data_IF_682514871628
#
_entry.id   IF_682514871628
#
_cell.length_a   1.000
_cell.length_b   1.000
_cell.length_c   1.000
_cell.angle_alpha   90.00
_cell.angle_beta   90.00
_cell.angle_gamma   90.00
#
_symmetry.space_group_name_H-M   'P 1'
#
loop_
_entity.id
_entity.type
_entity.pdbx_description
1 polymer ?
#
# COMPACT_ATOMS: atom_id res chain seq x y z
N UNK A 1 28.58 -23.98 27.79
CA UNK A 1 27.20 -23.12 28.22
C UNK A 1 27.51 -22.12 28.78
N UNK A 2 27.25 -21.43 27.98
CA UNK A 2 27.64 -19.46 27.93
C UNK A 2 26.05 -18.87 28.66
N UNK A 3 26.67 -17.93 29.16
CA UNK A 3 25.53 -16.98 29.64
C UNK A 3 25.88 -15.48 29.41
N UNK A 4 24.74 -14.93 28.60
CA UNK A 4 24.72 -13.62 28.41
C UNK A 4 24.14 -12.65 28.79
N UNK A 5 24.22 -11.35 29.65
CA UNK A 5 22.78 -10.60 29.76
C UNK A 5 23.01 -9.42 29.03
N UNK A 6 21.88 -9.18 28.41
CA UNK A 6 21.69 -8.22 27.79
C UNK A 6 20.77 -7.01 28.19
N UNK A 7 21.80 -6.02 28.58
CA UNK A 7 21.04 -4.59 28.97
C UNK A 7 20.46 -3.39 28.05
N UNK A 8 20.28 -4.01 26.79
CA UNK A 8 19.65 -2.73 26.37
C UNK A 8 18.66 -2.37 26.46
N UNK A 9 17.28 -3.64 27.20
CA UNK A 9 16.42 -2.59 28.14
C UNK A 9 16.42 -1.68 28.90
N UNK A 10 17.57 -1.10 29.73
CA UNK A 10 18.10 -0.32 30.34
C UNK A 10 18.78 1.09 29.61
N UNK A 11 18.79 1.00 28.20
CA UNK A 11 20.05 1.87 27.72
C UNK A 11 19.70 3.56 27.29
N UNK A 12 18.09 3.26 27.73
CA UNK A 12 17.79 4.66 27.51
C UNK A 12 17.96 5.82 28.68
N UNK A 13 18.31 4.96 30.19
CA UNK A 13 18.02 5.77 31.35
C UNK A 13 19.42 6.13 32.11
N UNK A 14 19.79 7.24 31.83
CA UNK A 14 20.81 7.82 33.34
C UNK A 14 20.56 8.58 34.37
N UNK A 15 21.44 8.77 35.23
CA UNK A 15 21.36 9.62 36.06
C UNK A 15 22.21 10.46 36.16
N UNK A 16 21.35 11.57 35.54
CA UNK A 16 22.34 12.80 35.53
C UNK A 16 22.60 13.37 37.11
N UNK A 17 23.43 14.40 37.46
CA UNK A 17 23.87 14.69 38.46
C UNK A 17 24.10 16.20 38.71
N UNK A 18 23.21 16.91 38.80
CA UNK A 18 23.23 18.13 38.71
C UNK A 18 23.64 19.44 40.26
N UNK A 19 24.13 19.93 40.07
CA UNK A 19 24.65 20.72 41.67
C UNK A 19 23.64 21.92 41.37
N UNK A 20 22.14 21.95 42.51
CA UNK A 20 21.54 23.23 42.51
C UNK A 20 21.97 24.02 43.68
N UNK A 21 22.88 25.36 42.91
CA UNK A 21 23.82 26.26 43.80
C UNK A 21 22.45 27.12 44.60
N UNK A 22 21.50 27.00 44.63
CA UNK A 22 20.59 27.82 45.39
C UNK A 22 20.11 26.99 47.00
N UNK A 23 19.60 25.84 46.70
CA UNK A 23 19.65 24.12 47.37
C UNK A 23 20.77 23.87 48.21
N UNK A 24 21.90 24.14 47.23
CA UNK A 24 23.56 23.34 47.92
C UNK A 24 23.37 22.04 48.09
N UNK A 25 22.45 21.06 47.11
CA UNK A 25 22.41 19.51 47.03
C UNK A 25 22.28 19.67 46.05
N UNK A 26 22.91 17.89 45.69
CA UNK A 26 23.15 17.72 44.61
C UNK A 26 21.93 16.82 44.23
N UNK A 27 21.21 16.91 43.18
CA UNK A 27 20.07 16.56 42.97
C UNK A 27 20.28 15.72 41.84
N UNK A 28 19.86 14.49 41.95
CA UNK A 28 19.65 12.97 41.29
C UNK A 28 18.48 12.89 40.63
N UNK A 29 18.28 13.65 38.98
CA UNK A 29 17.24 13.58 37.77
C UNK A 29 17.84 12.40 36.99
N UNK A 30 16.90 11.39 36.94
CA UNK A 30 16.50 10.35 35.92
C UNK A 30 16.63 10.95 34.50
N UNK A 31 17.41 11.00 33.62
CA UNK A 31 17.31 11.61 32.14
C UNK A 31 16.71 10.63 31.44
N UNK A 32 15.70 10.39 30.27
CA UNK A 32 15.62 9.60 29.02
C UNK A 32 14.77 8.42 29.61
N UNK A 33 14.29 8.72 30.94
CA UNK A 33 12.62 7.68 30.94
C UNK A 33 11.73 7.33 30.23
N UNK A 34 11.51 8.43 28.88
CA UNK A 34 10.75 8.32 28.01
C UNK A 34 11.09 7.73 26.60
N UNK A 35 12.74 7.40 26.75
CA UNK A 35 13.15 7.24 25.60
C UNK A 35 13.14 5.98 25.27
N UNK A 36 12.30 5.64 24.52
CA UNK A 36 12.45 4.12 23.84
C UNK A 36 13.43 3.76 22.72
N UNK A 37 14.12 3.26 23.36
CA UNK A 37 15.81 2.73 22.54
C UNK A 37 14.81 1.73 21.00
N UNK A 38 14.34 1.23 20.77
CA UNK A 38 13.77 0.51 19.25
C UNK A 38 13.10 1.73 18.67
N UNK A 39 12.65 3.09 19.34
CA UNK A 39 11.94 4.15 18.72
C UNK A 39 13.35 4.69 17.40
N UNK A 40 13.99 5.19 18.39
CA UNK A 40 15.45 5.51 17.66
C UNK A 40 16.13 4.55 16.90
N UNK A 41 15.79 3.61 16.87
CA UNK A 41 16.45 2.34 15.85
C UNK A 41 15.07 2.52 14.47
N UNK A 42 14.19 2.53 14.86
CA UNK A 42 13.17 2.64 13.77
C UNK A 42 13.50 4.07 12.86
N UNK A 43 13.67 5.30 13.37
CA UNK A 43 13.78 6.55 12.67
C UNK A 43 15.30 6.45 11.89
N UNK A 44 16.51 5.93 12.56
CA UNK A 44 17.33 5.57 11.68
C UNK A 44 17.52 4.80 10.35
N UNK A 45 18.06 5.61 9.42
CA UNK A 45 18.26 4.71 8.20
C UNK A 45 19.22 3.62 8.36
N UNK A 46 20.00 3.13 9.17
CA UNK A 46 21.21 2.41 9.40
C UNK A 46 20.78 0.87 9.38
N UNK A 47 20.45 0.25 8.23
CA UNK A 47 19.53 -1.01 8.81
C UNK A 47 20.62 -2.14 9.62
N UNK A 48 22.39 -1.59 8.94
CA UNK A 48 23.14 -2.85 9.92
C UNK A 48 23.44 -2.57 10.90
N UNK A 49 22.17 -1.75 12.04
CA UNK A 49 22.21 -1.88 13.35
C UNK A 49 21.34 -2.89 13.96
N UNK A 50 20.46 -3.48 12.77
CA UNK A 50 19.84 -4.31 13.17
C UNK A 50 20.76 -6.03 13.13
N UNK A 51 21.71 -6.12 13.05
CA UNK A 51 22.35 -7.10 13.03
C UNK A 51 23.52 -7.00 14.09
N UNK A 52 23.15 -6.51 15.04
CA UNK A 52 23.83 -6.57 16.46
C UNK A 52 22.49 -7.70 17.05
N UNK A 53 23.88 -8.67 17.84
CA UNK A 53 22.68 -9.48 18.13
C UNK A 53 22.20 -9.71 19.47
N UNK A 54 22.66 -8.39 20.48
CA UNK A 54 21.75 -7.77 21.50
C UNK A 54 20.20 -7.21 21.05
N UNK A 55 20.48 -6.54 19.63
CA UNK A 55 19.14 -5.91 19.51
C UNK A 55 17.73 -6.67 18.82
N UNK A 56 18.75 -7.89 17.96
CA UNK A 56 17.72 -8.67 17.69
C UNK A 56 17.03 -10.02 18.69
N UNK A 57 17.83 -9.60 19.78
CA UNK A 57 17.18 -10.22 21.21
C UNK A 57 16.66 -9.72 21.81
N UNK A 58 16.42 -8.19 21.90
CA UNK A 58 15.58 -7.59 22.37
C UNK A 58 14.35 -7.32 21.57
N UNK A 59 14.40 -7.68 20.41
CA UNK A 59 13.10 -7.26 19.49
C UNK A 59 12.39 -8.72 19.22
N UNK A 60 13.15 -9.95 19.27
CA UNK A 60 12.75 -11.11 19.59
C UNK A 60 11.98 -11.48 20.70
N UNK A 61 12.49 -11.12 22.03
CA UNK A 61 11.73 -11.47 22.84
C UNK A 61 10.82 -10.70 23.16
N UNK A 62 10.86 -9.10 23.01
CA UNK A 62 9.27 -7.95 22.95
C UNK A 62 8.62 -8.37 21.79
N UNK A 63 8.94 -9.26 20.81
CA UNK A 63 8.14 -9.68 20.20
C UNK A 63 7.43 -10.98 20.21
N UNK A 64 7.83 -11.83 20.84
CA UNK A 64 7.18 -13.09 21.99
C UNK A 64 6.54 -12.50 22.92
N UNK A 65 7.01 -11.66 23.57
CA UNK A 65 6.10 -11.23 24.72
C UNK A 65 4.47 -10.77 24.56
N UNK A 66 4.41 -10.12 23.71
CA UNK A 66 3.27 -9.20 23.63
C UNK A 66 3.02 -8.69 21.78
N UNK A 67 3.86 -8.04 21.44
CA UNK A 67 3.71 -7.67 20.30
C UNK A 67 3.44 -8.63 18.79
N UNK A 68 3.53 -9.98 19.12
CA UNK A 68 2.98 -11.05 18.17
C UNK A 68 1.55 -11.22 18.34
N UNK A 69 1.14 -11.46 19.61
CA UNK A 69 0.21 -11.63 19.70
C UNK A 69 -1.44 -10.36 19.71
N UNK A 70 -0.75 -9.10 19.63
CA UNK A 70 -1.63 -7.77 19.24
C UNK A 70 -1.96 -7.28 17.91
N UNK A 71 -0.54 -7.96 17.13
CA UNK A 71 -0.56 -8.16 15.95
C UNK A 71 -1.01 -8.98 14.95
N UNK A 72 -1.17 -10.67 15.08
CA UNK A 72 -2.05 -11.19 14.92
C UNK A 72 -3.61 -11.26 15.13
N UNK A 73 -3.85 -10.57 16.39
CA UNK A 73 -5.75 -10.05 16.90
C UNK A 73 -5.85 -8.99 15.66
N UNK A 74 -5.20 -7.74 15.53
CA UNK A 74 -5.19 -6.45 14.56
C UNK A 74 -5.26 -7.61 13.31
N UNK A 75 -4.77 -8.60 12.57
CA UNK A 75 -5.05 -8.98 11.61
C UNK A 75 -5.98 -9.89 11.40
N UNK A 76 -6.49 -10.74 12.38
CA UNK A 76 -7.64 -11.42 11.83
C UNK A 76 -9.27 -10.25 11.89
N UNK A 77 -8.93 -9.59 12.95
CA UNK A 77 -10.11 -8.43 13.02
C UNK A 77 -10.05 -7.80 11.59
N UNK A 78 -8.69 -7.29 10.86
CA UNK A 78 -8.99 -7.19 9.32
C UNK A 78 -9.18 -7.85 8.47
N UNK A 79 -8.89 -9.22 8.41
CA UNK A 79 -9.84 -10.20 7.62
C UNK A 79 -11.32 -10.80 8.35
N UNK A 80 -11.62 -10.61 9.23
CA UNK A 80 -12.95 -10.52 9.63
C UNK A 80 -13.59 -9.32 8.99
N UNK A 81 -13.43 -7.65 8.49
CA UNK A 81 -13.34 -7.15 7.59
C UNK A 81 -13.45 -7.29 6.29
N UNK A 82 -12.61 -7.33 5.89
CA UNK A 82 -12.16 -7.82 4.11
C UNK A 82 -13.81 -8.88 4.28
N UNK A 83 -14.18 -10.24 5.00
CA UNK A 83 -14.72 -11.14 4.53
C UNK A 83 -16.35 -10.30 4.75
N UNK A 84 -16.79 -9.59 5.40
CA UNK A 84 -17.58 -8.57 5.70
C UNK A 84 -18.17 -8.06 4.85
N UNK A 85 -16.65 -7.20 4.34
CA UNK A 85 -16.86 -6.26 2.59
C UNK A 85 -17.08 -6.91 1.93
N UNK A 86 -16.36 -8.56 1.84
CA UNK A 86 -16.75 -9.30 0.27
C UNK A 86 -18.24 -9.67 0.41
N UNK A 87 -19.01 -10.18 1.32
CA UNK A 87 -20.32 -10.84 1.71
C UNK A 87 -21.32 -9.59 1.25
N UNK A 88 -20.88 -8.54 1.62
CA UNK A 88 -21.80 -6.88 1.81
C UNK A 88 -21.95 -6.56 0.27
N UNK A 89 -21.03 -7.22 -0.29
CA UNK A 89 -20.50 -6.39 -1.98
C UNK A 89 -21.46 -7.45 -2.51
N UNK A 90 -21.38 -8.56 -2.39
CA UNK A 90 -22.27 -9.92 -3.29
C UNK A 90 -23.63 -8.94 -2.86
N UNK A 91 -24.56 -9.45 -1.58
CA UNK A 91 -25.63 -9.20 -0.85
C UNK A 91 -25.87 -8.10 -2.07
N UNK A 92 -25.62 -6.63 -1.68
CA UNK A 92 -26.02 -5.52 -2.33
C UNK A 92 -25.74 -5.05 -3.55
N UNK A 93 -24.16 -5.32 -3.74
CA UNK A 93 -24.24 -4.69 -5.50
C UNK A 93 -24.46 -5.85 -6.20
N UNK A 94 -24.53 -7.46 -6.29
CA UNK A 94 -24.62 -8.50 -6.62
C UNK A 94 -26.28 -8.82 -6.51
N UNK A 95 -26.66 -8.69 -5.48
CA UNK A 95 -27.92 -9.66 -5.47
C UNK A 95 -29.17 -8.60 -5.50
N UNK A 96 -28.80 -7.36 -5.42
CA UNK A 96 -29.62 -6.38 -5.09
C UNK A 96 -30.46 -6.08 -4.03
N UNK A 97 -29.77 -7.13 -2.72
CA UNK A 97 -30.50 -6.70 -1.44
C UNK A 97 -30.82 -5.26 -0.79
N UNK A 98 -30.08 -4.35 -1.24
CA UNK A 98 -30.10 -3.08 -0.63
C UNK A 98 -31.39 -2.00 -0.77
N UNK A 99 -31.85 -2.56 -2.06
CA UNK A 99 -33.55 -1.88 -2.07
C UNK A 99 -34.32 -1.30 -1.31
N UNK A 100 -34.45 -0.96 0.20
CA UNK A 100 -34.69 -0.10 1.32
C UNK A 100 -33.95 -0.56 2.38
N UNK A 101 -34.29 -0.44 3.68
CA UNK A 101 -33.89 -0.66 4.71
C UNK A 101 -32.95 -2.07 4.62
N UNK A 102 -31.17 -1.13 4.87
CA UNK A 102 -30.43 -1.85 4.69
C UNK A 102 -29.68 -2.39 6.11
N UNK A 103 -30.49 -3.67 7.14
CA UNK A 103 -29.92 -3.70 8.08
C UNK A 103 -28.35 -4.43 7.97
N UNK A 104 -27.97 -4.46 6.83
CA UNK A 104 -26.48 -5.21 6.81
C UNK A 104 -25.55 -3.84 6.94
N UNK A 105 -25.46 -2.90 6.46
CA UNK A 105 -24.98 -1.61 7.09
C UNK A 105 -24.45 -1.41 8.22
N UNK A 106 -24.95 -2.28 9.78
CA UNK A 106 -24.77 -2.35 11.19
C UNK A 106 -24.19 -3.63 10.99
N UNK A 107 -23.94 -4.30 10.30
CA UNK A 107 -22.69 -5.05 10.30
C UNK A 107 -21.43 -4.75 9.71
N UNK A 108 -21.53 -4.07 9.04
CA UNK A 108 -19.73 -3.01 8.43
C UNK A 108 -19.59 -2.26 9.67
N UNK A 109 -20.51 -1.27 10.17
CA UNK A 109 -20.01 -0.35 11.23
C UNK A 109 -19.33 -1.01 12.29
N UNK A 110 -19.79 -2.59 12.57
CA UNK A 110 -19.41 -3.53 13.44
C UNK A 110 -17.93 -4.31 13.13
N UNK A 111 -18.10 -4.54 12.19
CA UNK A 111 -16.52 -4.68 11.71
C UNK A 111 -15.43 -3.35 11.70
N UNK A 112 -15.41 -2.38 11.59
CA UNK A 112 -15.02 -1.50 11.62
C UNK A 112 -14.92 -0.83 13.04
N UNK A 113 -15.52 -1.01 13.85
CA UNK A 113 -15.32 -0.35 15.21
C UNK A 113 -14.29 -0.29 15.92
N UNK A 114 -13.83 -1.86 15.90
CA UNK A 114 -12.46 -2.40 16.37
C UNK A 114 -10.96 -1.71 16.01
N UNK A 115 -11.26 -1.18 14.36
CA UNK A 115 -9.83 -0.62 13.88
C UNK A 115 -9.94 0.84 14.26
N UNK A 116 -11.43 1.22 14.27
CA UNK A 116 -11.93 2.84 14.29
C UNK A 116 -11.36 3.04 15.73
N UNK A 117 -12.20 2.82 16.71
CA UNK A 117 -11.19 2.88 18.35
C UNK A 117 -9.72 2.57 18.41
N UNK A 118 -9.05 1.79 17.56
CA UNK A 118 -7.83 1.63 17.88
C UNK A 118 -6.71 2.62 17.12
N UNK A 119 -7.11 2.99 16.01
CA UNK A 119 -6.65 3.97 15.53
C UNK A 119 -6.54 5.81 16.01
N UNK A 120 -7.89 5.86 16.66
CA UNK A 120 -8.85 6.96 17.54
C UNK A 120 -7.41 6.63 18.94
N UNK A 121 -7.30 6.09 19.59
CA UNK A 121 -6.44 5.83 20.78
C UNK A 121 -4.80 6.20 20.07
N UNK A 122 -4.73 5.60 19.27
CA UNK A 122 -3.45 5.99 19.12
C UNK A 122 -3.07 7.43 18.34
N UNK A 123 -3.65 8.03 17.78
CA UNK A 123 -3.24 9.42 17.18
C UNK A 123 -3.91 10.11 18.67
N UNK A 124 -4.39 9.96 19.40
CA UNK A 124 -4.68 10.64 20.88
C UNK A 124 -3.08 10.12 21.46
N UNK A 125 -2.47 8.84 21.63
CA UNK A 125 -1.31 8.95 22.81
C UNK A 125 0.21 9.00 21.93
N UNK A 126 -0.20 9.11 20.51
CA UNK A 126 1.42 9.73 19.59
C UNK A 126 0.89 11.61 19.56
N UNK A 127 -0.09 11.66 19.67
CA UNK A 127 -0.18 13.00 19.27
C UNK A 127 -0.87 13.46 18.06
N UNK A 128 -2.00 14.73 17.56
CA UNK A 128 -2.02 14.55 16.55
C UNK A 128 -1.32 15.16 15.15
N UNK A 129 -0.52 16.00 15.71
CA UNK A 129 0.36 16.44 14.88
C UNK A 129 1.60 15.59 14.44
N UNK A 130 2.09 14.88 15.62
CA UNK A 130 3.45 14.03 15.19
C UNK A 130 2.72 12.54 14.42
N UNK A 131 1.23 12.10 14.92
CA UNK A 131 0.68 11.44 14.26
C UNK A 131 0.56 11.76 12.28
N UNK A 132 0.18 12.80 11.88
CA UNK A 132 0.61 13.21 10.88
C UNK A 132 1.49 13.38 9.95
N UNK A 133 2.92 13.52 10.82
CA UNK A 133 3.76 13.65 10.14
C UNK A 133 4.23 12.17 9.07
N UNK A 134 3.57 10.90 9.50
CA UNK A 134 3.78 10.36 8.63
C UNK A 134 2.41 9.82 7.88
N UNK A 135 3.19 9.89 6.30
CA UNK A 135 1.99 8.97 5.40
C UNK A 135 1.17 8.42 5.28
N UNK A 136 2.29 7.08 5.95
CA UNK A 136 1.42 5.62 6.49
C UNK A 136 0.12 6.10 7.62
N UNK A 137 0.15 6.78 8.31
CA UNK A 137 -0.52 7.11 8.87
C UNK A 137 -2.09 7.70 8.62
N UNK A 138 -1.48 8.67 7.62
CA UNK A 138 -2.77 9.26 6.67
C UNK A 138 -3.40 8.44 6.10
N UNK A 139 -2.84 7.42 5.33
CA UNK A 139 -3.90 6.87 4.53
C UNK A 139 -4.63 5.61 4.67
N UNK A 140 -3.95 5.49 6.21
CA UNK A 140 -4.81 4.35 7.26
C UNK A 140 -5.85 4.94 7.63
N UNK A 141 -5.66 6.53 7.87
CA UNK A 141 -6.77 7.29 8.36
C UNK A 141 -7.72 7.56 7.20
N UNK A 142 -7.84 7.83 6.52
CA UNK A 142 -8.85 7.92 5.18
C UNK A 142 -9.34 6.60 5.00
N UNK A 143 -8.80 5.45 5.14
CA UNK A 143 -9.45 3.99 5.39
C UNK A 143 -10.17 3.51 5.82
N UNK A 144 -9.85 4.05 7.67
CA UNK A 144 -10.74 3.83 8.61
C UNK A 144 -12.10 4.71 8.28
N UNK A 145 -11.86 5.74 8.28
CA UNK A 145 -13.08 6.85 8.79
C UNK A 145 -14.19 6.61 7.25
N UNK A 146 -13.43 6.75 6.30
CA UNK A 146 -13.75 6.24 5.09
C UNK A 146 -14.96 5.22 5.11
N UNK A 147 -14.21 3.74 5.92
CA UNK A 147 -14.73 2.97 5.87
C UNK A 147 -16.40 3.24 6.95
N UNK A 148 -15.93 3.65 7.78
CA UNK A 148 -17.47 4.66 8.81
C UNK A 148 -17.88 5.23 8.42
N UNK A 149 -17.72 6.14 7.24
CA UNK A 149 -18.66 7.14 6.74
C UNK A 149 -19.40 6.52 5.60
N UNK A 150 -19.23 5.74 4.77
CA UNK A 150 -19.38 4.58 4.36
C UNK A 150 -20.71 3.57 4.58
N UNK A 151 -19.95 2.84 5.82
CA UNK A 151 -21.21 2.06 6.46
C UNK A 151 -22.42 3.33 6.71
N UNK A 152 -22.36 4.20 7.87
CA UNK A 152 -23.44 5.61 7.42
C UNK A 152 -23.79 5.70 6.56
N UNK A 153 -23.42 5.72 5.20
CA UNK A 153 -24.39 6.49 4.14
C UNK A 153 -24.78 5.40 3.68
N UNK A 154 -24.69 4.12 3.47
CA UNK A 154 -25.25 3.00 3.50
C UNK A 154 -26.45 2.66 3.81
N UNK A 155 -26.68 2.93 5.64
CA UNK A 155 -28.21 2.95 6.59
C UNK A 155 -28.71 3.57 6.12
N UNK A 156 -28.40 4.61 5.54
CA UNK A 156 -29.86 5.66 5.23
C UNK A 156 -30.32 4.84 3.78
N UNK A 157 -32.08 5.42 3.73
CA UNK A 157 -32.48 5.25 2.85
C UNK A 157 -32.22 6.30 1.58
N UNK A 158 -31.60 7.28 1.78
CA UNK A 158 -31.59 8.27 0.49
C UNK A 158 -30.09 9.49 1.34
N UNK A 159 -28.95 8.97 0.30
CA UNK A 159 -28.79 8.64 -0.48
C UNK A 159 -28.28 6.65 -1.02
N UNK A 160 -28.49 6.37 0.48
CA UNK A 160 -28.18 4.78 0.08
C UNK A 160 -27.20 4.24 -0.58
N UNK A 161 -27.18 2.78 -0.31
CA UNK A 161 -26.30 1.87 -1.12
C UNK A 161 -25.77 2.18 -2.76
N UNK A 162 -26.91 2.80 -3.32
CA UNK A 162 -26.51 2.89 -5.06
C UNK A 162 -26.35 4.00 -5.68
N UNK A 163 -26.63 4.76 -5.08
CA UNK A 163 -26.23 6.28 -5.41
C UNK A 163 -23.88 6.37 -5.57
N UNK A 164 -23.78 7.14 -6.57
CA UNK A 164 -22.70 7.34 -7.07
C UNK A 164 -21.72 7.85 -6.25
N UNK A 165 -21.73 8.74 -4.87
CA UNK A 165 -21.40 8.67 -3.80
C UNK A 165 -20.74 7.64 -2.85
N UNK A 166 -21.90 6.75 -2.46
CA UNK A 166 -21.74 5.55 -1.96
C UNK A 166 -20.58 4.34 -2.23
N UNK A 167 -21.20 4.37 -4.18
CA UNK A 167 -20.16 3.47 -4.91
C UNK A 167 -19.01 4.02 -4.44
N UNK A 168 -18.45 5.46 -4.94
CA UNK A 168 -17.01 5.77 -5.25
C UNK A 168 -16.57 5.28 -3.84
N UNK A 169 -16.58 5.81 -2.65
CA UNK A 169 -16.37 5.98 -1.25
C UNK A 169 -16.55 4.00 -1.21
N UNK A 170 -17.19 3.08 -1.62
CA UNK A 170 -17.48 1.78 -1.82
C UNK A 170 -15.91 1.27 -2.30
N UNK A 171 -15.72 1.62 -3.68
CA UNK A 171 -14.48 1.57 -4.49
C UNK A 171 -13.10 1.90 -4.03
N UNK A 172 -13.23 3.37 -3.35
CA UNK A 172 -11.95 3.86 -2.48
C UNK A 172 -11.64 2.95 -1.34
N UNK A 173 -12.38 2.32 -0.57
CA UNK A 173 -12.29 1.58 0.68
C UNK A 173 -12.03 0.34 0.67
N UNK A 174 -11.95 -0.31 -0.66
CA UNK A 174 -11.92 -1.60 -1.32
C UNK A 174 -10.23 -1.60 -1.54
N UNK A 175 -10.02 -0.51 -2.37
CA UNK A 175 -8.56 -0.34 -3.09
C UNK A 175 -7.89 -0.39 -1.48
N UNK A 176 -8.12 0.41 -0.90
CA UNK A 176 -7.28 1.05 0.26
C UNK A 176 -7.13 -0.13 1.48
N UNK A 177 -8.35 -1.18 1.33
CA UNK A 177 -8.11 -2.51 2.14
C UNK A 177 -7.07 -3.16 1.32
N UNK A 178 -6.75 -3.15 0.17
CA UNK A 178 -5.42 -4.21 -0.58
C UNK A 178 -4.09 -3.62 0.44
N UNK A 179 -4.02 -2.43 0.36
CA UNK A 179 -3.03 -1.82 0.91
C UNK A 179 -2.70 -2.16 2.46
N UNK A 180 -3.55 -1.54 3.11
CA UNK A 180 -3.95 -2.43 4.34
C UNK A 180 -3.37 -3.79 4.99
N UNK A 181 -4.08 -4.62 3.85
CA UNK A 181 -3.46 -5.87 4.04
C UNK A 181 -2.10 -6.48 3.61
N UNK A 182 -1.50 -5.84 2.76
CA UNK A 182 0.40 -5.60 2.83
C UNK A 182 0.95 -5.47 3.55
N UNK A 183 0.28 -3.96 4.51
CA UNK A 183 0.82 -3.85 5.45
C UNK A 183 1.00 -4.81 6.77
N UNK A 184 0.01 -5.36 7.03
CA UNK A 184 0.14 -6.49 7.88
C UNK A 184 0.66 -7.75 7.43
N UNK A 185 0.53 -8.55 6.13
CA UNK A 185 1.74 -9.01 5.71
C UNK A 185 3.13 -8.74 5.55
N UNK A 186 3.69 -7.51 5.77
CA UNK A 186 4.90 -7.46 5.47
C UNK A 186 5.54 -7.78 6.81
N UNK A 187 5.51 -8.55 7.82
CA UNK A 187 6.34 -9.12 8.92
C UNK A 187 6.57 -10.34 8.38
N UNK A 188 5.72 -11.29 7.81
CA UNK A 188 6.02 -12.91 7.93
C UNK A 188 7.23 -12.61 6.75
N UNK A 189 8.25 -13.55 7.34
CA UNK A 189 9.04 -13.77 6.29
C UNK A 189 9.16 -14.02 5.06
N UNK A 190 7.89 -14.84 4.85
CA UNK A 190 7.74 -15.60 3.55
C UNK A 190 7.31 -14.12 2.64
N UNK A 191 6.33 -13.43 2.89
CA UNK A 191 5.79 -12.37 2.19
C UNK A 191 5.85 -11.37 2.33
N UNK A 192 6.94 -10.60 3.36
CA UNK A 192 8.03 -9.30 3.25
C UNK A 192 8.63 -9.37 1.90
N UNK A 193 9.65 -10.17 1.47
CA UNK A 193 10.27 -9.76 0.43
C UNK A 193 9.41 -9.46 -0.55
N UNK A 194 7.92 -10.04 -1.04
CA UNK A 194 7.23 -9.19 -2.16
C UNK A 194 6.53 -8.13 -1.38
N UNK A 195 6.30 -7.77 -0.53
CA UNK A 195 5.59 -6.59 -0.04
C UNK A 195 6.53 -5.27 -0.17
N UNK A 196 7.62 -5.39 0.20
CA UNK A 196 9.13 -4.62 0.08
C UNK A 196 9.29 -3.99 -0.88
N UNK A 197 9.21 -5.04 -1.87
CA UNK A 197 9.72 -5.08 -3.18
C UNK A 197 8.84 -4.38 -4.22
N UNK A 198 7.79 -4.69 -3.89
CA UNK A 198 6.78 -3.86 -4.43
C UNK A 198 6.80 -2.30 -4.52
N UNK A 199 6.65 -2.13 -3.51
CA UNK A 199 6.77 -0.80 -2.90
C UNK A 199 8.03 -0.19 -3.38
N UNK A 200 9.26 -0.89 -3.48
CA UNK A 200 10.61 0.17 -3.91
C UNK A 200 10.57 -0.10 -5.26
N UNK A 201 10.23 -1.14 -5.59
CA UNK A 201 10.13 -1.49 -7.42
C UNK A 201 9.75 -0.21 -7.97
N UNK A 202 8.79 0.28 -7.43
CA UNK A 202 7.79 0.98 -8.61
C UNK A 202 8.57 2.55 -7.86
N UNK A 203 9.33 2.85 -7.14
CA UNK A 203 9.86 3.90 -6.81
C UNK A 203 11.10 4.13 -7.94
N UNK A 204 12.11 2.55 -7.78
CA UNK A 204 12.97 2.75 -8.96
C UNK A 204 12.56 3.17 -10.51
N UNK A 205 11.37 2.20 -10.50
CA UNK A 205 10.96 2.47 -12.17
C UNK A 205 10.12 4.07 -12.25
N UNK A 206 10.31 4.84 -11.30
CA UNK A 206 9.65 5.89 -11.27
C UNK A 206 9.82 6.97 -13.00
N UNK A 207 11.47 7.16 -13.24
CA UNK A 207 11.87 7.47 -14.03
C UNK A 207 11.97 6.67 -15.65
N UNK A 208 11.46 5.50 -15.40
CA UNK A 208 11.14 4.83 -17.00
C UNK A 208 9.50 5.03 -17.07
N UNK A 209 8.79 5.15 -16.01
CA UNK A 209 7.25 4.86 -16.06
C UNK A 209 6.92 6.29 -16.64
N UNK A 210 8.39 7.62 -16.62
CA UNK A 210 7.70 9.04 -17.10
C UNK A 210 8.35 8.97 -18.57
N UNK A 211 9.07 8.17 -18.87
CA UNK A 211 9.90 7.86 -20.53
C UNK A 211 8.51 6.88 -20.94
N UNK A 212 7.95 6.24 -20.51
CA UNK A 212 7.09 5.37 -21.10
C UNK A 212 5.72 5.67 -21.17
N UNK A 213 4.84 6.89 -20.38
CA UNK A 213 4.01 7.68 -20.49
C UNK A 213 4.07 8.24 -21.88
N UNK A 214 5.66 9.44 -22.10
CA UNK A 214 5.53 9.84 -22.86
C UNK A 214 5.82 9.41 -24.10
N UNK A 215 6.41 8.26 -24.68
CA UNK A 215 5.99 7.25 -25.46
C UNK A 215 4.57 7.11 -25.96
N UNK A 216 3.87 6.55 -25.42
CA UNK A 216 2.11 6.43 -25.16
C UNK A 216 1.74 7.51 -25.61
N UNK A 217 2.35 8.57 -25.04
CA UNK A 217 1.21 9.66 -25.81
C UNK A 217 1.72 10.15 -27.08
N UNK A 218 2.79 10.36 -27.29
CA UNK A 218 3.94 10.43 -28.63
C UNK A 218 3.01 9.36 -29.56
N UNK A 219 3.47 8.54 -29.40
CA UNK A 219 2.64 7.24 -30.21
C UNK A 219 0.93 6.91 -30.63
N UNK A 220 0.51 7.74 -29.54
CA UNK A 220 -0.97 8.02 -29.54
C UNK A 220 -1.38 8.85 -30.90
N UNK A 221 -0.83 9.92 -30.83
CA UNK A 221 -0.81 11.11 -31.97
C UNK A 221 -0.82 10.83 -33.41
N UNK A 222 0.55 9.59 -33.58
CA UNK A 222 0.49 9.43 -35.15
C UNK A 222 -0.67 8.52 -34.98
N UNK A 223 -1.54 7.69 -33.85
CA UNK A 223 -2.70 7.28 -34.56
C UNK A 223 -3.74 8.05 -34.90
N UNK A 224 -4.29 9.07 -34.06
CA UNK A 224 -4.87 9.95 -34.34
C UNK A 224 -4.58 10.39 -35.59
N UNK A 225 -3.30 10.68 -36.20
CA UNK A 225 -3.15 11.75 -37.65
C UNK A 225 -3.27 10.40 -38.59
N UNK A 226 -3.09 9.06 -38.20
CA UNK A 226 -3.90 8.12 -39.15
C UNK A 226 -5.07 7.81 -39.36
N UNK A 227 -6.08 8.75 -38.66
CA UNK A 227 -7.31 8.49 -38.62
C UNK A 227 -8.00 7.46 -37.74
N UNK A 228 -6.95 6.50 -37.75
CA UNK A 228 -7.53 5.20 -36.79
C UNK A 228 -8.52 5.45 -36.13
N UNK A 229 -9.88 4.45 -37.40
CA UNK A 229 -11.27 4.37 -35.94
C UNK A 229 -12.03 5.92 -35.68
N UNK A 230 -11.51 6.85 -36.87
CA UNK A 230 -12.14 8.02 -36.81
C UNK A 230 -13.34 8.02 -37.69
N UNK A 231 -14.60 8.20 -36.89
CA UNK A 231 -15.98 8.60 -37.99
C UNK A 231 -16.82 9.85 -38.36
N UNK A 232 -15.37 10.87 -38.37
CA UNK A 232 -15.94 12.30 -38.05
C UNK A 232 -15.03 12.40 -39.76
N UNK A 233 -14.01 12.15 -39.91
CA UNK A 233 -13.20 12.34 -41.02
C UNK A 233 -13.16 11.27 -42.66
N UNK A 234 -13.60 12.24 -43.19
CA UNK A 234 -13.58 11.26 -44.81
C UNK A 234 -12.79 10.04 -45.10
N UNK A 235 -13.10 8.95 -45.11
CA UNK A 235 -12.23 7.90 -45.34
C UNK A 235 -13.32 6.42 -45.27
N UNK A 236 -12.47 5.21 -45.86
CA UNK A 236 -12.67 4.07 -45.73
C UNK A 236 -13.51 3.90 -44.09
N UNK A 237 -13.00 4.03 -43.00
CA UNK A 237 -14.03 3.51 -41.64
C UNK A 237 -15.12 3.99 -41.65
N UNK A 238 -15.09 5.57 -41.89
CA UNK A 238 -15.92 6.48 -41.77
C UNK A 238 -17.18 5.84 -42.62
N UNK A 239 -16.74 5.62 -44.00
CA UNK A 239 -17.74 4.98 -45.18
C UNK A 239 -18.51 3.30 -44.64
N UNK A 240 -18.19 3.00 -43.99
CA UNK A 240 -18.40 1.31 -43.65
C UNK A 240 -19.58 1.02 -42.09
N UNK A 241 -19.00 2.42 -41.77
CA UNK A 241 -19.37 2.80 -39.75
C UNK A 241 -20.33 3.50 -39.79
N UNK A 242 -20.61 4.91 -40.52
CA UNK A 242 -21.17 6.06 -40.11
C UNK A 242 -22.58 5.79 -40.28
N UNK A 243 -23.07 5.99 -38.98
CA UNK A 243 -24.69 5.65 -38.87
C UNK A 243 -25.29 4.02 -38.50
N UNK A 244 -24.14 3.37 -38.63
CA UNK A 244 -24.61 2.25 -37.91
C UNK A 244 -24.61 1.64 -36.73
N UNK A 245 -24.51 2.88 -35.70
CA UNK A 245 -25.08 2.61 -34.54
C UNK A 245 -24.20 2.41 -33.56
N UNK A 246 -24.11 1.30 -33.11
CA UNK A 246 -22.63 0.66 -31.73
C UNK A 246 -22.34 -0.10 -32.11
N UNK A 247 -22.14 -0.85 -33.67
CA UNK A 247 -21.60 -1.70 -34.30
C UNK A 247 -20.31 -1.37 -34.95
N UNK A 248 -19.12 -0.54 -34.00
CA UNK A 248 -18.02 -0.70 -34.79
C UNK A 248 -16.95 -0.94 -33.75
N UNK A 249 -15.13 -1.34 -34.91
CA UNK A 249 -14.27 -1.35 -34.05
C UNK A 249 -14.24 0.11 -33.20
N UNK A 250 -13.86 -0.30 -31.59
CA UNK A 250 -13.56 0.71 -31.28
C UNK A 250 -14.61 1.50 -30.26
N UNK A 251 -15.94 1.16 -30.78
CA UNK A 251 -17.06 1.68 -30.07
C UNK A 251 -16.83 1.57 -28.49
N UNK A 252 -15.73 1.14 -27.29
CA UNK A 252 -15.74 1.44 -26.62
C UNK A 252 -15.47 2.63 -26.10
N UNK A 253 -14.40 3.05 -27.18
CA UNK A 253 -14.15 4.95 -26.76
C UNK A 253 -15.19 5.72 -26.91
N UNK A 254 -16.10 5.46 -27.32
CA UNK A 254 -17.03 6.60 -27.56
C UNK A 254 -17.44 7.47 -26.04
N UNK A 255 -18.02 6.90 -24.95
CA UNK A 255 -17.46 7.41 -24.21
C UNK A 255 -16.64 8.64 -23.56
N UNK A 256 -15.20 8.19 -23.83
CA UNK A 256 -13.99 8.73 -23.21
C UNK A 256 -13.40 9.54 -24.19
N UNK A 257 -13.69 9.37 -25.79
CA UNK A 257 -13.34 10.01 -27.19
C UNK A 257 -12.14 9.46 -27.78
N UNK A 258 -12.03 9.64 -28.86
CA UNK A 258 -11.12 9.22 -30.15
C UNK A 258 -9.78 9.54 -29.60
N UNK A 259 -9.43 10.76 -29.14
CA UNK A 259 -8.25 11.21 -28.20
C UNK A 259 -7.58 10.16 -27.30
N UNK A 260 -8.13 10.15 -26.43
CA UNK A 260 -7.80 9.65 -25.05
C UNK A 260 -7.99 7.57 -25.43
N UNK A 261 -8.83 7.20 -26.18
CA UNK A 261 -9.03 5.98 -26.88
C UNK A 261 -7.71 5.88 -27.88
N UNK A 262 -7.22 6.98 -28.24
CA UNK A 262 -5.71 6.27 -29.06
C UNK A 262 -4.48 5.99 -27.88
N UNK A 263 -4.60 7.00 -26.86
CA UNK A 263 -3.75 6.83 -25.70
C UNK A 263 -3.76 5.18 -25.00
N UNK A 264 -5.22 4.91 -25.02
CA UNK A 264 -5.30 3.62 -24.47
C UNK A 264 -5.15 2.00 -25.29
N UNK A 265 -5.01 2.89 -26.67
CA UNK A 265 -5.02 1.79 -27.27
C UNK A 265 -3.31 1.50 -27.80
N UNK A 266 -2.69 2.21 -28.02
CA UNK A 266 -1.45 2.10 -27.82
C UNK A 266 -0.89 2.16 -26.34
N UNK A 267 -1.33 2.06 -25.11
CA UNK A 267 -1.15 1.30 -23.87
C UNK A 267 -1.08 -0.24 -23.82
N UNK A 268 -2.50 -0.67 -24.74
CA UNK A 268 -2.94 -1.58 -24.76
C UNK A 268 -2.03 -2.85 -26.04
N UNK A 269 -1.59 -2.12 -26.78
CA UNK A 269 -0.03 -2.52 -27.40
C UNK A 269 0.89 -2.86 -26.84
N UNK A 270 1.13 -2.54 -25.97
CA UNK A 270 2.04 -2.10 -25.15
C UNK A 270 2.45 -3.06 -24.41
N UNK A 271 1.15 -3.64 -24.01
CA UNK A 271 1.07 -4.64 -23.21
C UNK A 271 1.04 -5.97 -23.78
N UNK A 272 0.81 -6.04 -24.68
CA UNK A 272 0.82 -7.10 -25.99
C UNK A 272 -0.69 -7.59 -26.44
N UNK A 273 -2.01 -6.27 -26.59
CA UNK A 273 -2.84 -6.62 -26.92
C UNK A 273 -2.95 -5.77 -28.45
N UNK A 274 -3.20 -6.78 -29.66
CA UNK A 274 -2.92 -5.99 -30.47
C UNK A 274 -4.22 -6.10 -31.74
N UNK A 275 -5.81 -5.77 -30.33
CA UNK A 275 -6.82 -5.20 -31.31
C UNK A 275 -6.59 -4.25 -32.36
N UNK A 276 -6.01 -3.56 -32.12
CA UNK A 276 -5.96 -2.08 -33.06
C UNK A 276 -5.44 -2.50 -34.54
N UNK A 277 -4.82 -3.99 -34.95
CA UNK A 277 -4.79 -4.67 -36.12
C UNK A 277 -6.05 -4.48 -36.56
N UNK A 278 -7.45 -5.00 -36.11
CA UNK A 278 -8.49 -4.81 -37.18
C UNK A 278 -9.15 -3.94 -37.47
N UNK A 279 -8.16 -2.52 -37.36
CA UNK A 279 -8.67 -1.26 -37.43
C UNK A 279 -8.25 -0.88 -38.90
N UNK A 280 -6.77 -1.65 -39.13
CA UNK A 280 -6.54 -1.27 -40.35
C UNK A 280 -6.53 -1.96 -41.51
N UNK A 281 -7.46 -2.78 -41.78
CA UNK A 281 -8.51 -3.37 -42.38
C UNK A 281 -9.57 -2.37 -43.00
N UNK A 282 -9.95 -0.96 -42.12
CA UNK A 282 -10.12 0.28 -43.03
C UNK A 282 -9.79 1.17 -42.97
N UNK A 283 -8.33 1.24 -43.72
CA UNK A 283 -7.07 2.03 -44.07
C UNK A 283 -6.81 1.77 -45.53
N UNK A 284 -6.84 3.33 -46.07
CA UNK A 284 -6.55 3.16 -47.06
C UNK A 284 -5.08 2.84 -47.51
N UNK A 285 -4.91 1.90 -48.63
CA UNK A 285 -3.64 1.03 -48.77
C UNK A 285 -2.30 2.00 -48.50
N UNK A 286 -2.24 3.33 -48.78
CA UNK A 286 -0.77 3.88 -48.49
C UNK A 286 -1.09 4.42 -46.58
N UNK A 287 -2.20 4.76 -46.40
CA UNK A 287 -2.03 4.30 -45.04
C UNK A 287 -2.06 3.25 -44.20
N UNK A 288 -2.69 2.15 -44.82
CA UNK A 288 -2.18 0.70 -44.18
C UNK A 288 -0.46 0.07 -43.90
N UNK A 289 0.06 0.89 -45.35
CA UNK A 289 1.77 0.87 -45.35
C UNK A 289 2.07 1.56 -43.61
N UNK A 290 1.63 2.86 -43.92
CA UNK A 290 2.33 3.47 -42.65
C UNK A 290 1.77 3.30 -41.01
N UNK A 291 0.65 2.81 -41.51
CA UNK A 291 0.31 1.67 -39.85
C UNK A 291 1.22 0.87 -40.17
N UNK A 292 1.51 0.05 -40.41
CA UNK A 292 2.09 -1.52 -40.13
C UNK A 292 3.93 -1.04 -39.96
N UNK A 293 4.32 0.28 -40.17
CA UNK A 293 5.84 0.99 -39.92
C UNK A 293 5.71 1.27 -38.89
N UNK A 294 4.42 2.18 -38.24
CA UNK A 294 4.15 2.38 -36.48
C UNK A 294 4.25 1.41 -35.72
N UNK A 295 3.15 0.33 -36.10
CA UNK A 295 2.95 -0.48 -35.55
C UNK A 295 4.05 -1.31 -35.17
N UNK A 296 5.32 -2.25 -36.00
CA UNK A 296 6.44 -2.23 -35.97
C UNK A 296 7.38 -1.33 -35.18
N UNK A 297 7.27 -0.10 -35.25
CA UNK A 297 7.89 0.65 -34.44
C UNK A 297 7.46 0.67 -32.88
N UNK A 298 6.08 0.59 -32.30
CA UNK A 298 5.51 0.53 -31.34
C UNK A 298 6.35 -0.80 -30.72
N UNK A 299 5.59 -1.99 -31.33
CA UNK A 299 6.51 -3.35 -31.38
C UNK A 299 7.70 -3.58 -30.29
N UNK A 300 8.55 -2.87 -31.37
CA UNK A 300 10.63 -2.61 -31.34
C UNK A 300 10.68 -1.95 -29.65
N UNK A 301 10.06 -0.70 -29.77
CA UNK A 301 10.32 -0.07 -29.03
C UNK A 301 9.59 -0.35 -27.54
N UNK A 302 8.29 -0.55 -26.91
CA UNK A 302 7.65 -0.96 -26.07
C UNK A 302 7.80 -2.65 -25.56
N UNK A 303 7.38 -3.61 -26.90
CA UNK A 303 7.26 -4.64 -26.19
C UNK A 303 8.91 -5.51 -26.00
N UNK A 304 9.89 -4.84 -27.02
CA UNK A 304 11.02 -5.24 -27.03
C UNK A 304 12.22 -5.04 -26.38
N UNK A 305 12.31 -3.23 -26.10
CA UNK A 305 13.10 -2.84 -25.79
C UNK A 305 12.96 -1.91 -24.49
N UNK A 306 11.84 -1.64 -24.06
CA UNK A 306 11.14 -1.57 -22.77
C UNK A 306 10.77 -2.36 -22.31
N UNK A 307 9.80 -3.62 -22.23
CA UNK A 307 9.74 -4.16 -21.65
C UNK A 307 10.76 -5.06 -20.84
N UNK A 308 11.80 -5.24 -21.45
CA UNK A 308 13.14 -6.01 -21.24
C UNK A 308 13.72 -5.71 -20.36
N UNK A 309 14.05 -3.84 -20.49
CA UNK A 309 14.41 -3.22 -19.56
C UNK A 309 14.06 -2.38 -18.04
N UNK A 310 12.47 -2.89 -18.59
CA UNK A 310 12.14 -2.69 -16.87
C UNK A 310 12.27 -4.05 -15.99
N UNK A 311 12.27 -5.34 -17.16
CA UNK A 311 12.45 -6.51 -15.94
C UNK A 311 13.84 -6.94 -15.40
N UNK A 312 14.64 -5.76 -16.16
CA UNK A 312 16.19 -5.97 -16.02
C UNK A 312 16.09 -5.30 -14.72
N UNK A 313 15.91 -4.00 -14.43
CA UNK A 313 15.75 -3.38 -13.37
C UNK A 313 15.30 -3.39 -12.44
N UNK A 314 13.62 -4.07 -12.45
CA UNK A 314 13.31 -4.37 -11.18
C UNK A 314 13.90 -6.08 -10.82
N UNK A 315 14.55 -6.91 -11.80
CA UNK A 315 15.21 -7.77 -11.10
C UNK A 315 16.62 -7.03 -10.40
N UNK A 316 17.31 -6.22 -11.35
CA UNK A 316 18.41 -5.36 -10.07
C UNK A 316 18.17 -5.05 -8.14
N UNK A 317 16.67 -4.25 -8.31
CA UNK A 317 16.39 -3.64 -7.14
C UNK A 317 15.46 -5.06 -6.01
N UNK A 318 15.25 -6.35 -6.45
CA UNK A 318 14.91 -7.58 -6.19
C UNK A 318 16.15 -7.98 -5.63
N UNK A 319 17.48 -7.87 -6.50
CA UNK A 319 18.63 -8.38 -5.46
C UNK A 319 19.05 -7.45 -4.07
N UNK A 320 18.29 -6.58 -4.55
CA UNK A 320 19.59 -5.33 -3.17
C UNK A 320 18.27 -5.24 -2.52
N UNK A 321 16.96 -5.50 -2.72
CA UNK A 321 15.95 -5.85 -1.43
C UNK A 321 15.95 -6.93 -0.85
N UNK A 322 16.58 -8.14 -1.35
CA UNK A 322 16.37 -9.69 -0.95
C UNK A 322 18.12 -9.54 -0.14
N UNK A 323 18.88 -9.17 -0.26
CA UNK A 323 20.17 -9.03 0.28
C UNK A 323 20.03 -8.56 1.88
N UNK A 324 18.89 -7.22 2.44
CA UNK A 324 19.09 -6.62 3.51
C UNK A 324 17.59 -6.96 4.19
N UNK A 325 16.71 -8.19 3.57
CA UNK A 325 15.27 -8.44 3.98
C UNK A 325 14.92 -9.00 5.85
N UNK A 326 16.16 -9.42 6.34
CA UNK A 326 16.29 -9.63 7.45
C UNK A 326 16.17 -8.33 8.66
N UNK A 327 16.97 -7.08 7.77
CA UNK A 327 17.14 -6.17 8.32
C UNK A 327 15.89 -5.23 8.40
N UNK A 328 15.27 -5.42 6.94
CA UNK A 328 13.64 -4.62 7.37
C UNK A 328 13.09 -5.21 7.71
N UNK A 329 12.94 -6.68 8.11
CA UNK A 329 11.70 -7.48 9.08
C UNK A 329 11.57 -7.18 10.53
N UNK A 330 13.39 -6.75 10.93
CA UNK A 330 13.37 -6.41 12.48
C UNK A 330 13.35 -5.14 12.38
N UNK A 331 13.39 -3.96 11.78
CA UNK A 331 13.09 -2.87 11.73
C UNK A 331 11.25 -2.93 11.92
N UNK A 332 10.39 -3.16 11.13
CA UNK A 332 9.28 -3.51 10.90
C UNK A 332 8.51 -3.75 12.09
N UNK A 333 9.33 -5.40 12.37
CA UNK A 333 9.13 -5.75 13.99
C UNK A 333 9.30 -4.91 15.09
N UNK A 334 10.38 -3.83 15.25
CA UNK A 334 10.73 -2.85 15.95
C UNK A 334 9.45 -1.92 15.76
N UNK A 335 9.28 -1.30 15.08
CA UNK A 335 8.09 -0.14 15.06
C UNK A 335 6.46 -0.94 15.44
N UNK A 336 5.86 -2.20 15.02
CA UNK A 336 5.10 -2.40 15.89
C UNK A 336 5.30 -2.58 17.10
N UNK A 337 6.07 -3.39 17.69
CA UNK A 337 6.11 -3.30 18.99
C UNK A 337 6.32 -2.09 19.70
N UNK A 338 6.88 -0.82 19.12
CA UNK A 338 6.82 0.63 19.97
C UNK A 338 5.25 1.01 19.44
N UNK A 339 4.89 0.62 19.00
CA UNK A 339 3.14 1.12 18.88
C UNK A 339 2.38 0.14 19.87
N UNK A 340 2.92 -1.46 19.88
CA UNK A 340 2.13 -2.51 20.84
C UNK A 340 2.47 -1.70 22.16
N UNK A 341 3.74 -1.21 22.68
CA UNK A 341 3.90 -0.75 24.15
C UNK A 341 3.33 0.87 23.99
N UNK A 342 3.28 2.12 23.37
CA UNK A 342 2.52 2.31 23.00
C UNK A 342 0.91 2.67 23.51
N UNK A 343 0.37 1.38 23.10
CA UNK A 343 -0.78 0.62 22.86
C UNK A 343 -1.73 0.09 24.40
N UNK A 344 -0.36 -0.49 24.90
CA UNK A 344 -0.40 -1.51 26.12
C UNK A 344 -0.82 0.12 27.25
N UNK A 345 -1.85 -0.35 27.82
CA UNK A 345 -1.69 0.68 29.28
C UNK A 345 -0.88 -0.08 30.61
N UNK A 346 -0.28 1.61 31.25
CA UNK A 346 0.94 1.15 32.18
C UNK A 346 0.70 0.18 33.35
N UNK A 347 -0.96 0.31 33.74
CA UNK A 347 -1.17 -1.17 34.80
C UNK A 347 -0.97 -2.41 34.19
N UNK A 348 -0.81 -3.10 33.01
CA UNK A 348 -0.60 -4.28 32.82
C UNK A 348 0.65 -4.24 32.49
N UNK A 349 1.94 -3.45 32.60
CA UNK A 349 3.14 -3.62 31.99
C UNK A 349 3.83 -4.02 33.24
N UNK A 350 3.92 -5.63 33.87
CA UNK A 350 4.32 -6.62 34.45
C UNK A 350 5.77 -6.65 34.33
N UNK A 351 6.80 -7.04 35.12
CA UNK A 351 7.92 -6.83 35.01
C UNK A 351 8.39 -8.57 33.82
N UNK A 352 7.31 -9.23 33.35
CA UNK A 352 7.51 -10.55 32.39
C UNK A 352 7.71 -9.98 31.43
N UNK A 353 6.90 -8.49 31.58
CA UNK A 353 6.79 -7.87 30.35
C UNK A 353 8.00 -7.23 29.72
N UNK A 354 8.23 -6.32 30.84
CA UNK A 354 9.03 -5.61 30.61
C UNK A 354 10.53 -5.67 31.71
N UNK A 355 11.34 -6.87 31.65
CA UNK A 355 12.27 -7.50 32.18
C UNK A 355 13.67 -5.89 32.38
N UNK A 356 14.28 -5.30 33.52
CA UNK A 356 15.82 -4.16 33.72
C UNK A 356 16.64 -5.30 32.74
N UNK A 357 16.66 -6.73 32.74
CA UNK A 357 17.90 -7.12 32.13
C UNK A 357 17.27 -8.68 31.42
N UNK A 358 18.02 -9.04 30.01
CA UNK A 358 17.44 -10.33 29.14
C UNK A 358 18.69 -11.29 29.74
N UNK A 359 18.50 -12.41 30.25
CA UNK A 359 19.67 -13.27 30.57
C UNK A 359 19.23 -14.65 29.44
N UNK A 360 20.32 -14.36 28.64
CA UNK A 360 20.33 -15.75 27.49
C UNK A 360 21.40 -16.91 27.88
N UNK A 361 20.98 -17.92 27.74
CA UNK A 361 21.53 -19.15 27.90
C UNK A 361 21.64 -19.96 26.37
N UNK A 362 22.93 -19.71 26.09
CA UNK A 362 23.99 -19.91 24.96
C UNK A 362 24.32 -21.70 24.92
N UNK A 363 23.83 -22.77 24.17
CA UNK A 363 24.09 -24.10 24.22
C UNK A 363 24.76 -24.22 22.83
N UNK A 364 26.33 -23.69 23.29
CA UNK A 364 27.42 -24.30 21.72
C UNK A 364 27.10 -25.72 21.67
N UNK A 365 26.34 -26.12 20.45
CA UNK A 365 25.89 -27.34 19.50
C UNK A 365 26.84 -28.26 19.19
#
# INVERSE_FOLDING_TARGET
>A
INYSINFLPMLGTYLNKTYDPYQKKVVHTLVNEDVNILAICCESEELQMFEAESLQQLIDFKWNAYANLLHMFGLFIHFAYILILFLYTNMIYINGEGQGDNPYSIILLAGVAYPACYEFIQMFKVGPADYLTDTGNYIDLIYIWGSVAMSILHGRENPGPYHWVSKLIMMMVTILAIRRTFNFLRIFKSLSPIVTMLSRVMVDLQVFMLFFIILIIMFSLQLGILGLGNLEVEGPFRDNFYGQGDDYPGVEFRRIGLFFGNILTVFRASMGDFSLINSSLYLNDSENIMFWIFFLAILVLTNIIFLNFVIAEAGNSYSIVQEQIEQFILKEKSNLIVEAESMIPERFRSQKWYPKYIVIRKMDL
#
